data_IF_425260097178
#
_entry.id   IF_425260097178
#
_cell.length_a   1.000
_cell.length_b   1.000
_cell.length_c   1.000
_cell.angle_alpha   90.00
_cell.angle_beta   90.00
_cell.angle_gamma   90.00
#
_symmetry.space_group_name_H-M   'P 1'
#
loop_
_entity.id
_entity.type
_entity.pdbx_description
1 polymer ?
#
# COMPACT_ATOMS: atom_id res chain seq x y z
N UNK A 1 21.69 24.00 -22.41
CA UNK A 1 20.54 23.82 -20.89
C UNK A 1 19.30 23.78 -21.15
N UNK A 2 18.15 24.20 -22.18
CA UNK A 2 16.58 24.52 -22.26
C UNK A 2 15.63 23.05 -22.17
N UNK A 3 17.00 22.01 -23.03
CA UNK A 3 16.47 20.64 -23.19
C UNK A 3 15.61 19.49 -21.57
N UNK A 4 16.88 19.53 -20.61
CA UNK A 4 16.57 18.85 -19.60
C UNK A 4 15.62 19.31 -18.66
N UNK A 5 15.59 21.08 -18.53
CA UNK A 5 14.54 21.80 -17.93
C UNK A 5 13.32 21.21 -18.51
N UNK A 6 12.84 21.38 -19.87
CA UNK A 6 11.76 20.99 -20.36
C UNK A 6 11.27 19.59 -19.92
N UNK A 7 12.13 18.43 -20.19
CA UNK A 7 12.20 17.00 -19.64
C UNK A 7 11.62 16.96 -18.41
N UNK A 8 12.70 17.49 -17.44
CA UNK A 8 12.10 17.35 -15.76
C UNK A 8 10.62 17.97 -15.82
N UNK A 9 10.29 19.17 -16.11
CA UNK A 9 9.51 19.60 -16.19
C UNK A 9 8.18 19.15 -16.44
N UNK A 10 8.06 18.55 -17.83
CA UNK A 10 6.82 17.64 -18.34
C UNK A 10 6.96 16.26 -17.14
N UNK A 11 7.69 15.69 -17.00
CA UNK A 11 7.68 14.82 -15.79
C UNK A 11 7.13 14.71 -14.12
N UNK A 12 7.33 16.29 -14.08
CA UNK A 12 6.64 16.75 -12.80
C UNK A 12 5.11 17.48 -13.18
N UNK A 13 5.31 18.02 -14.15
CA UNK A 13 3.61 18.32 -14.19
C UNK A 13 2.75 16.98 -15.05
N UNK A 14 3.22 16.03 -15.09
CA UNK A 14 2.42 14.37 -15.18
C UNK A 14 1.78 14.78 -16.68
N UNK A 15 2.60 14.32 -17.79
CA UNK A 15 2.08 13.94 -18.89
C UNK A 15 1.07 12.63 -19.10
N UNK A 16 -0.14 12.83 -18.52
CA UNK A 16 -1.37 11.91 -18.94
C UNK A 16 -1.00 11.50 -21.14
N UNK A 17 -0.19 10.66 -20.76
CA UNK A 17 -0.06 10.12 -22.01
C UNK A 17 -2.04 8.77 -22.13
N UNK A 18 -1.98 9.44 -22.66
CA UNK A 18 -3.40 9.27 -23.63
C UNK A 18 -3.08 8.39 -24.47
N UNK A 19 -2.76 7.22 -24.71
CA UNK A 19 -3.08 6.71 -26.40
C UNK A 19 -1.87 6.45 -27.42
N UNK A 20 -1.07 5.30 -27.67
CA UNK A 20 -0.22 4.91 -28.75
C UNK A 20 0.86 5.11 -28.69
N UNK A 21 1.43 4.27 -28.41
CA UNK A 21 2.60 3.77 -28.62
C UNK A 21 2.67 2.28 -29.65
N UNK A 22 2.60 2.53 -30.68
CA UNK A 22 2.78 1.59 -32.17
C UNK A 22 3.59 1.23 -31.86
N UNK A 23 3.91 -0.59 -31.92
CA UNK A 23 5.23 -1.28 -33.06
C UNK A 23 6.07 -1.66 -31.11
N UNK A 24 5.90 -3.07 -31.14
CA UNK A 24 7.12 -3.65 -30.76
C UNK A 24 7.31 -4.68 -29.63
N UNK A 25 5.98 -6.34 -29.75
CA UNK A 25 6.44 -7.03 -29.02
C UNK A 25 7.39 -7.32 -27.55
N UNK A 26 6.82 -7.36 -26.11
CA UNK A 26 7.22 -7.90 -25.58
C UNK A 26 6.49 -7.90 -24.23
N UNK A 27 5.59 -9.43 -24.29
CA UNK A 27 5.20 -10.23 -23.12
C UNK A 27 4.53 -9.47 -22.38
N UNK A 28 3.36 -9.43 -21.49
CA UNK A 28 1.93 -9.39 -21.27
C UNK A 28 2.71 -9.33 -19.81
N UNK A 29 2.72 -8.21 -19.27
CA UNK A 29 2.43 -7.93 -17.77
C UNK A 29 1.06 -7.61 -17.66
N UNK A 30 -0.47 -8.47 -17.54
CA UNK A 30 -1.50 -8.14 -17.56
C UNK A 30 -1.64 -6.81 -16.24
N UNK A 31 -2.51 -5.97 -16.91
CA UNK A 31 -3.01 -5.05 -15.85
C UNK A 31 -3.72 -5.71 -15.26
N UNK A 32 -3.14 -5.90 -13.62
CA UNK A 32 -3.58 -5.87 -12.52
C UNK A 32 -4.36 -4.75 -12.10
N UNK A 33 -5.94 -4.49 -12.93
CA UNK A 33 -6.99 -3.31 -12.31
C UNK A 33 -7.08 -3.54 -10.87
N UNK A 34 -5.97 -4.54 -9.70
CA UNK A 34 -6.27 -5.44 -8.57
C UNK A 34 -5.35 -4.46 -7.32
N UNK A 35 -4.77 -3.68 -7.89
CA UNK A 35 -3.78 -2.41 -6.82
C UNK A 35 -4.31 -2.14 -5.29
N UNK A 36 -5.91 -2.51 -5.38
CA UNK A 36 -6.72 -2.41 -4.26
C UNK A 36 -6.88 -3.79 -3.37
N UNK A 37 -6.99 -5.15 -3.76
CA UNK A 37 -7.05 -5.83 -3.25
C UNK A 37 -6.09 -6.54 -2.43
N UNK A 38 -4.89 -6.26 -2.62
CA UNK A 38 -3.39 -6.78 -1.80
C UNK A 38 -3.14 -5.87 -0.84
N UNK A 39 -3.21 -4.45 -0.84
CA UNK A 39 -2.91 -3.72 -0.30
C UNK A 39 -3.73 -4.17 1.57
N UNK A 40 -5.25 -4.27 1.42
CA UNK A 40 -5.77 -4.21 2.53
C UNK A 40 -5.68 -5.76 3.27
N UNK A 41 -5.29 -6.83 2.74
CA UNK A 41 -4.74 -7.99 3.34
C UNK A 41 -3.32 -7.44 3.69
N UNK A 42 -2.25 -7.18 2.98
CA UNK A 42 -0.40 -6.53 3.28
C UNK A 42 -0.77 -5.64 5.05
N UNK A 43 -1.77 -4.54 5.44
CA UNK A 43 -2.36 -4.18 6.35
C UNK A 43 -2.56 -4.57 7.01
N UNK A 44 -3.69 -5.67 7.04
CA UNK A 44 -3.68 -6.41 8.06
C UNK A 44 -2.89 -7.50 8.74
N UNK A 45 -2.19 -7.84 7.93
CA UNK A 45 -1.23 -8.43 7.98
C UNK A 45 0.19 -8.08 9.03
N UNK A 46 0.70 -7.03 8.58
CA UNK A 46 1.27 -5.69 9.03
C UNK A 46 0.94 -5.79 10.52
N UNK A 47 -0.38 -5.49 10.78
CA UNK A 47 -1.14 -5.09 12.06
C UNK A 47 -1.40 -5.94 12.80
N UNK A 48 -1.34 -7.32 12.60
CA UNK A 48 -1.28 -8.59 13.53
C UNK A 48 -0.46 -8.76 13.30
N UNK A 49 0.99 -8.98 13.16
CA UNK A 49 2.68 -9.24 13.43
C UNK A 49 2.93 -7.81 14.29
N UNK A 50 2.30 -6.60 14.24
CA UNK A 50 2.55 -5.48 14.97
C UNK A 50 2.99 -6.18 16.77
N UNK A 51 4.08 -6.21 17.44
CA UNK A 51 4.30 -6.65 18.47
C UNK A 51 3.39 -5.63 19.69
N UNK A 52 2.64 -4.50 18.76
CA UNK A 52 1.90 -3.49 19.90
C UNK A 52 0.39 -4.36 19.53
N UNK A 53 -0.17 -4.92 18.80
CA UNK A 53 -0.83 -5.59 18.63
C UNK A 53 -1.59 -6.98 19.88
N UNK A 54 0.02 -7.73 20.02
CA UNK A 54 0.36 -9.13 20.32
C UNK A 54 0.16 -8.10 22.15
N UNK A 55 0.52 -7.38 22.42
CA UNK A 55 0.89 -6.67 23.52
C UNK A 55 -0.67 -6.25 23.81
N UNK A 56 -1.52 -5.76 23.18
CA UNK A 56 -3.00 -5.64 23.47
C UNK A 56 -3.27 -7.05 23.76
N UNK A 57 -3.65 -7.29 22.77
CA UNK A 57 -3.89 -8.95 23.31
C UNK A 57 -4.17 -9.34 24.55
N UNK A 58 -2.30 -9.98 24.74
CA UNK A 58 -2.34 -10.15 25.85
C UNK A 58 -2.55 -9.14 27.37
N UNK A 59 -2.59 -8.19 27.35
CA UNK A 59 -2.97 -6.73 28.60
C UNK A 59 -4.60 -7.09 27.97
N UNK A 60 -5.29 -7.22 27.17
CA UNK A 60 -7.17 -7.44 27.48
C UNK A 60 -7.42 -8.61 28.03
N UNK A 61 -6.74 -9.95 27.94
CA UNK A 61 -7.08 -11.17 28.54
C UNK A 61 -6.26 -11.38 30.16
N UNK A 62 -4.95 -10.81 30.43
CA UNK A 62 -4.71 -10.20 31.61
C UNK A 62 -5.44 -9.83 32.88
N UNK A 63 -5.85 -8.44 32.18
CA UNK A 63 -6.41 -7.69 32.62
C UNK A 63 -8.20 -7.32 32.72
N UNK A 64 -9.00 -8.25 31.84
CA UNK A 64 -10.27 -8.41 31.81
C UNK A 64 -11.02 -8.99 33.23
N UNK A 65 -10.74 -10.35 33.87
CA UNK A 65 -11.06 -11.04 35.03
C UNK A 65 -10.66 -9.67 35.96
N UNK A 66 -9.32 -9.41 36.67
CA UNK A 66 -9.26 -8.30 37.65
C UNK A 66 -10.70 -7.14 37.64
N UNK A 67 -10.79 -6.57 36.31
CA UNK A 67 -11.69 -5.16 35.49
C UNK A 67 -13.11 -5.31 36.45
N UNK A 68 -13.05 -7.16 35.51
CA UNK A 68 -14.43 -7.50 36.19
C UNK A 68 -14.79 -7.49 37.33
N UNK A 69 -14.25 -7.60 38.53
CA UNK A 69 -13.84 -8.78 39.31
C UNK A 69 -14.15 -7.08 40.52
N UNK A 70 -14.10 -6.36 40.46
CA UNK A 70 -13.62 -5.28 40.75
C UNK A 70 -14.87 -4.45 40.51
N UNK A 71 -16.25 -4.67 39.94
CA UNK A 71 -16.78 -4.15 39.21
C UNK A 71 -17.83 -4.24 40.41
#
# INVERSE_FOLDING_TARGET
MGSLYRLLKRKVKGSSLDGKASNGRKSGIGSSSGGKQGMADALAEITKRSAYFQQTEEDVQKYAKPITEMR
#
